data_IF_388819667776
#
_entry.id   IF_388819667776
#
_cell.length_a   1.000
_cell.length_b   1.000
_cell.length_c   1.000
_cell.angle_alpha   90.00
_cell.angle_beta   90.00
_cell.angle_gamma   90.00
#
_symmetry.space_group_name_H-M   'P 1'
#
loop_
_entity.id
_entity.type
_entity.pdbx_description
1 polymer ?
#
# COMPACT_ATOMS: atom_id res chain seq x y z
N UNK A 1 0.43 31.59 -17.68
CA UNK A 1 0.52 30.79 -16.77
C UNK A 1 -0.52 29.70 -16.54
N UNK A 2 -0.40 28.39 -16.95
CA UNK A 2 -1.02 27.61 -17.17
C UNK A 2 -1.17 26.63 -15.66
N UNK A 3 -1.80 26.91 -14.41
CA UNK A 3 -1.27 26.52 -13.35
C UNK A 3 -2.92 25.21 -13.34
N UNK A 4 -2.86 23.98 -13.25
CA UNK A 4 -3.48 22.99 -13.34
C UNK A 4 -3.81 22.82 -12.15
N UNK A 5 -4.88 23.94 -11.66
CA UNK A 5 -5.07 23.80 -9.97
C UNK A 5 -6.46 23.72 -10.32
N UNK A 6 -7.10 22.68 -9.60
CA UNK A 6 -8.67 22.17 -8.80
C UNK A 6 -8.60 22.29 -7.64
N UNK A 7 -9.76 23.18 -6.98
CA UNK A 7 -10.77 23.23 -6.10
C UNK A 7 -11.64 22.91 -5.72
N UNK A 8 -12.24 23.09 -4.43
CA UNK A 8 -13.57 22.71 -4.16
C UNK A 8 -14.42 23.45 -4.24
N UNK A 9 -15.55 23.97 -4.96
CA UNK A 9 -16.42 24.72 -6.02
C UNK A 9 -17.20 25.70 -4.42
N UNK A 10 -17.44 24.96 -3.35
CA UNK A 10 -18.36 25.21 -2.38
C UNK A 10 -17.60 25.02 -0.95
N UNK A 11 -18.40 25.52 0.00
CA UNK A 11 -18.01 24.88 1.51
C UNK A 11 -19.51 24.59 1.67
N UNK A 12 -19.60 23.03 2.26
CA UNK A 12 -20.96 22.10 2.86
C UNK A 12 -20.54 21.22 1.41
N UNK A 13 -20.29 21.19 0.30
CA UNK A 13 -20.86 20.01 -0.65
C UNK A 13 -20.08 19.01 -0.38
N UNK A 14 -20.96 17.62 -0.17
CA UNK A 14 -19.89 16.48 -0.72
C UNK A 14 -18.97 16.02 -1.44
N UNK A 15 -17.79 16.65 -1.65
CA UNK A 15 -17.48 16.53 -2.94
C UNK A 15 -16.41 15.31 -2.92
N UNK A 16 -16.45 14.87 -3.80
CA UNK A 16 -15.49 13.50 -4.23
C UNK A 16 -14.17 13.64 -5.48
N UNK A 17 -13.21 13.28 -5.20
CA UNK A 17 -12.59 13.32 -6.16
C UNK A 17 -12.84 13.08 -7.33
N UNK A 18 -12.52 13.32 -8.43
CA UNK A 18 -12.65 12.65 -10.08
C UNK A 18 -11.34 12.87 -11.36
N UNK A 19 -11.20 11.67 -11.73
CA UNK A 19 -10.35 12.06 -12.94
C UNK A 19 -10.96 13.04 -14.22
N UNK A 20 -12.23 12.55 -14.40
CA UNK A 20 -13.24 13.14 -15.46
C UNK A 20 -13.43 14.18 -15.04
N UNK A 21 -13.39 15.58 -14.21
CA UNK A 21 -13.28 16.24 -13.70
C UNK A 21 -12.12 17.44 -14.51
N UNK A 22 -10.79 16.79 -14.74
CA UNK A 22 -9.49 17.67 -15.15
C UNK A 22 -9.83 17.53 -16.83
N UNK A 23 -9.86 18.83 -17.27
CA UNK A 23 -9.59 18.95 -19.08
C UNK A 23 -8.78 18.28 -19.10
N UNK A 24 -9.76 17.73 -20.44
CA UNK A 24 -8.30 16.18 -21.39
C UNK A 24 -8.71 15.04 -20.82
N UNK A 25 -9.21 14.88 -19.74
CA UNK A 25 -9.97 13.26 -19.08
C UNK A 25 -11.03 13.13 -19.23
N UNK A 26 -11.80 13.51 -19.57
CA UNK A 26 -13.41 13.16 -19.85
C UNK A 26 -13.59 11.72 -19.70
N UNK A 27 -12.53 11.23 -20.75
CA UNK A 27 -12.53 9.81 -20.69
C UNK A 27 -11.72 8.80 -20.12
N UNK A 28 -12.36 7.33 -19.75
CA UNK A 28 -11.24 6.79 -18.68
C UNK A 28 -10.09 6.43 -20.01
N UNK A 29 -10.35 6.40 -21.43
CA UNK A 29 -9.47 5.81 -22.19
C UNK A 29 -7.97 6.87 -21.79
N UNK A 30 -7.93 7.88 -21.74
CA UNK A 30 -7.12 9.03 -21.50
C UNK A 30 -6.27 9.16 -20.00
N UNK A 31 -7.12 8.36 -19.28
CA UNK A 31 -6.37 7.92 -17.78
C UNK A 31 -4.82 7.40 -17.69
N UNK A 32 -4.61 6.10 -18.75
CA UNK A 32 -3.55 5.30 -18.57
C UNK A 32 -2.58 5.62 -18.11
N UNK A 33 -1.82 6.74 -18.26
CA UNK A 33 -0.76 7.80 -17.75
C UNK A 33 -1.04 8.56 -16.31
N UNK A 34 -2.45 8.93 -16.04
CA UNK A 34 -2.76 9.25 -14.68
C UNK A 34 -2.34 8.29 -13.73
N UNK A 35 -1.07 9.39 -12.38
CA UNK A 35 -1.29 8.96 -11.01
C UNK A 35 -1.62 9.56 -10.26
N UNK A 36 -2.21 9.16 -9.54
CA UNK A 36 -3.12 9.85 -8.15
C UNK A 36 -1.84 9.58 -7.16
N UNK A 37 -1.57 10.88 -6.12
CA UNK A 37 -0.85 10.63 -4.96
C UNK A 37 -1.59 11.28 -3.69
N UNK A 38 -2.33 10.43 -2.61
CA UNK A 38 -3.06 10.98 -1.67
C UNK A 38 -3.07 10.44 -0.78
N UNK A 39 -3.37 10.99 0.56
CA UNK A 39 -3.42 10.53 2.28
C UNK A 39 -4.54 9.44 2.16
N UNK A 40 -6.01 9.59 0.59
CA UNK A 40 -7.34 9.61 1.28
C UNK A 40 -8.02 8.92 0.31
N UNK A 41 -8.37 7.56 0.21
CA UNK A 41 -8.94 6.82 -0.95
C UNK A 41 -10.00 6.88 -1.04
N UNK A 42 -10.66 7.37 0.40
CA UNK A 42 -12.12 7.33 0.59
C UNK A 42 -12.67 9.20 -0.58
N UNK A 43 -11.62 9.80 -0.39
CA UNK A 43 -11.80 11.11 -1.17
C UNK A 43 -11.93 11.04 -2.58
N UNK A 44 -11.46 9.70 -3.99
CA UNK A 44 -11.68 9.62 -4.54
C UNK A 44 -13.06 8.44 -5.10
N UNK A 45 -13.26 8.65 -6.42
CA UNK A 45 -14.21 7.83 -6.91
C UNK A 45 -13.99 6.33 -7.24
N UNK A 46 -14.94 5.34 -7.16
CA UNK A 46 -14.20 4.01 -7.36
C UNK A 46 -13.21 3.86 -8.61
N UNK A 47 -13.32 4.47 -9.96
CA UNK A 47 -12.55 4.34 -11.14
C UNK A 47 -11.32 4.97 -10.52
N UNK A 48 -10.92 5.83 -10.01
CA UNK A 48 -9.55 6.59 -9.98
C UNK A 48 -9.03 6.21 -8.85
N UNK A 49 -9.71 5.26 -7.92
CA UNK A 49 -8.65 4.47 -6.97
C UNK A 49 -7.86 3.46 -7.13
N UNK A 50 -7.47 3.03 -8.88
CA UNK A 50 -7.00 1.84 -9.11
C UNK A 50 -5.43 2.64 -9.81
N UNK A 51 -5.42 4.00 -10.05
CA UNK A 51 -4.60 5.21 -10.15
C UNK A 51 -3.98 5.58 -9.18
N UNK A 52 -4.39 5.53 -7.58
CA UNK A 52 -3.84 6.03 -6.43
C UNK A 52 -2.84 5.49 -5.92
N UNK A 53 -1.89 5.92 -5.37
CA UNK A 53 -0.75 5.52 -3.97
C UNK A 53 -0.99 6.48 -3.36
N UNK A 54 -1.34 6.09 -2.31
CA UNK A 54 -2.25 6.02 -0.90
C UNK A 54 -0.66 6.46 -0.49
N UNK A 55 -0.34 7.26 0.56
CA UNK A 55 0.14 7.81 1.62
C UNK A 55 -0.24 7.84 2.83
N UNK A 56 0.79 7.44 3.82
CA UNK A 56 0.42 7.95 4.90
C UNK A 56 0.43 8.99 5.37
N UNK A 57 -0.35 9.65 6.19
CA UNK A 57 -1.11 11.13 6.19
C UNK A 57 0.29 12.19 6.56
N UNK A 58 0.88 13.26 6.57
CA UNK A 58 1.70 13.94 6.98
C UNK A 58 1.50 14.37 8.25
N UNK A 59 2.20 14.29 9.17
CA UNK A 59 1.67 14.89 10.35
C UNK A 59 2.84 14.99 11.05
N UNK A 60 2.72 16.15 10.78
CA UNK A 60 4.41 17.76 11.25
C UNK A 60 3.55 18.11 12.43
N UNK A 61 2.61 18.71 12.71
CA UNK A 61 2.14 19.57 14.00
C UNK A 61 1.22 18.21 14.58
N UNK A 62 1.64 17.88 15.99
CA UNK A 62 1.61 17.39 17.07
C UNK A 62 -0.20 17.92 17.50
N UNK A 63 -1.03 17.49 16.63
CA UNK A 63 -2.38 17.72 16.77
C UNK A 63 -3.49 17.33 16.01
N UNK A 64 -4.35 16.74 16.30
CA UNK A 64 -5.74 15.90 15.77
C UNK A 64 -6.36 17.27 14.18
N UNK A 65 -6.01 16.59 13.19
CA UNK A 65 -7.04 16.98 12.00
C UNK A 65 -7.52 18.62 12.07
N UNK A 66 -6.69 19.38 11.32
CA UNK A 66 -7.23 20.83 11.41
C UNK A 66 -6.11 21.55 12.36
N UNK A 67 -6.02 23.15 11.89
CA UNK A 67 -5.56 24.29 12.52
C UNK A 67 -6.26 24.02 13.74
N UNK A 68 -5.12 23.63 14.73
CA UNK A 68 -5.40 24.11 16.31
C UNK A 68 -3.85 24.45 16.78
N UNK A 69 -3.81 25.45 17.23
CA UNK A 69 -3.60 26.19 17.79
C UNK A 69 -2.53 25.38 19.32
N UNK A 70 -0.98 25.62 19.35
CA UNK A 70 -0.21 25.58 20.61
C UNK A 70 0.07 24.01 21.47
N UNK A 71 1.06 23.22 21.20
CA UNK A 71 1.85 22.28 22.36
C UNK A 71 2.27 21.35 21.49
N UNK A 72 3.76 20.96 21.34
CA UNK A 72 4.18 20.08 21.42
C UNK A 72 4.75 19.48 20.21
N UNK A 73 5.55 20.03 19.64
CA UNK A 73 6.22 20.23 18.22
C UNK A 73 7.83 18.84 19.40
N UNK A 74 7.54 17.54 19.12
CA UNK A 74 8.69 17.12 19.18
C UNK A 74 9.08 16.75 17.52
N UNK A 75 10.20 17.16 17.39
CA UNK A 75 10.57 16.63 16.39
C UNK A 75 10.52 15.34 15.92
N UNK A 76 9.52 15.03 15.21
CA UNK A 76 9.27 13.21 14.31
C UNK A 76 10.83 12.87 13.82
N UNK A 77 11.58 12.23 13.94
CA UNK A 77 12.90 11.69 13.09
C UNK A 77 12.08 11.25 11.43
N UNK A 78 12.87 12.01 10.57
CA UNK A 78 13.33 12.28 9.28
C UNK A 78 11.97 11.58 8.16
N UNK A 79 10.96 12.10 7.89
CA UNK A 79 9.97 11.73 6.95
C UNK A 79 10.64 11.62 5.88
N UNK A 80 10.87 10.71 5.13
CA UNK A 80 11.21 10.33 4.35
C UNK A 80 10.28 9.73 2.72
N UNK A 81 8.49 10.10 3.13
CA UNK A 81 7.84 9.88 2.24
C UNK A 81 7.74 10.38 1.50
N UNK A 82 8.18 11.29 0.86
CA UNK A 82 8.79 11.97 -0.12
C UNK A 82 9.63 10.95 -1.39
N UNK A 83 10.73 11.03 -0.55
CA UNK A 83 11.86 9.99 -0.88
C UNK A 83 11.11 8.45 -1.83
N UNK A 84 10.26 7.88 -0.35
CA UNK A 84 9.85 6.90 -1.23
C UNK A 84 8.89 6.79 -2.38
N UNK A 85 7.85 7.83 -2.48
CA UNK A 85 6.93 8.41 -3.62
C UNK A 85 8.03 8.57 -4.96
N UNK A 86 8.97 9.05 -4.63
CA UNK A 86 9.74 9.48 -5.93
C UNK A 86 10.19 7.99 -6.58
N UNK A 87 10.91 7.30 -5.51
CA UNK A 87 11.04 5.67 -6.00
C UNK A 87 9.93 5.08 -6.52
N UNK A 88 9.02 5.26 -6.15
CA UNK A 88 8.19 4.66 -7.02
C UNK A 88 7.23 5.28 -7.59
N UNK A 89 7.27 6.31 -8.43
CA UNK A 89 7.27 7.44 -9.29
C UNK A 89 8.53 6.83 -10.18
N UNK A 90 9.37 6.73 -10.31
CA UNK A 90 10.23 6.31 -11.42
C UNK A 90 10.21 5.20 -10.98
N UNK A 91 9.96 4.11 -10.35
CA UNK A 91 9.56 2.67 -10.88
C UNK A 91 8.28 2.53 -12.13
N UNK A 92 7.36 2.96 -11.54
CA UNK A 92 6.38 3.38 -12.26
C UNK A 92 6.27 3.88 -13.74
N UNK A 93 6.98 5.27 -13.64
CA UNK A 93 7.42 5.60 -15.31
C UNK A 93 8.58 5.07 -15.90
N UNK A 94 9.56 4.30 -15.66
CA UNK A 94 9.93 3.12 -16.25
C UNK A 94 9.36 1.78 -16.78
N UNK A 95 8.81 1.61 -15.76
CA UNK A 95 7.64 0.28 -16.87
C UNK A 95 7.00 0.78 -17.64
N UNK A 96 6.67 2.20 -17.62
CA UNK A 96 5.27 2.52 -18.69
C UNK A 96 6.41 2.77 -19.80
N UNK A 97 7.57 3.39 -19.38
CA UNK A 97 8.25 3.62 -20.81
C UNK A 97 9.29 2.55 -21.64
N UNK A 98 9.56 1.32 -20.83
CA UNK A 98 9.90 0.36 -21.36
C UNK A 98 8.65 -0.53 -21.89
N UNK A 99 7.61 -0.05 -21.92
CA UNK A 99 6.38 -1.06 -21.78
C UNK A 99 5.89 -2.49 -21.50
N UNK A 100 6.77 -2.50 -20.30
CA UNK A 100 6.43 -3.68 -19.26
C UNK A 100 5.29 -3.60 -19.04
N UNK A 101 4.45 -2.38 -19.14
CA UNK A 101 3.14 -2.08 -18.28
C UNK A 101 2.37 -1.60 -19.39
N UNK A 102 1.25 -1.45 -19.63
CA UNK A 102 0.40 -0.67 -20.25
C UNK A 102 -0.52 0.43 -19.33
N UNK A 103 -0.23 0.70 -18.57
CA UNK A 103 -1.07 1.99 -17.59
C UNK A 103 -0.59 1.81 -16.11
N UNK A 104 -0.57 2.92 -15.52
CA UNK A 104 -0.62 3.52 -14.84
C UNK A 104 -1.20 2.55 -13.74
N UNK A 105 -2.54 2.23 -13.43
CA UNK A 105 -3.08 0.84 -12.56
C UNK A 105 -2.10 -0.61 -12.70
N UNK A 106 -1.79 -1.17 -13.79
CA UNK A 106 -1.02 -2.28 -14.22
C UNK A 106 0.54 -1.82 -13.75
N UNK A 107 1.03 -0.80 -13.43
CA UNK A 107 2.56 -0.24 -13.28
C UNK A 107 2.02 -0.19 -11.65
N UNK A 108 1.15 0.35 -11.06
CA UNK A 108 1.32 0.44 -9.61
C UNK A 108 1.09 -1.41 -8.87
N UNK A 109 -0.19 -1.60 -9.66
CA UNK A 109 0.15 -3.32 -9.05
C UNK A 109 1.28 -3.89 -9.22
N UNK A 110 2.13 -3.96 -10.40
CA UNK A 110 3.29 -4.85 -10.44
C UNK A 110 4.48 -4.57 -9.61
N UNK A 111 4.68 -3.14 -8.87
CA UNK A 111 5.12 -2.43 -8.11
C UNK A 111 5.03 -3.02 -6.55
N UNK A 112 3.77 -2.77 -6.07
CA UNK A 112 3.01 -3.72 -5.23
C UNK A 112 3.60 -5.00 -5.10
N UNK A 113 3.46 -5.74 -5.95
CA UNK A 113 3.66 -7.12 -6.43
C UNK A 113 5.09 -7.35 -5.90
N UNK A 114 6.33 -6.26 -6.32
CA UNK A 114 7.33 -6.53 -6.24
C UNK A 114 7.77 -6.66 -4.81
N UNK A 115 7.00 -5.86 -3.58
CA UNK A 115 7.65 -6.20 -2.20
C UNK A 115 7.68 -6.85 -1.72
N UNK A 116 7.26 -7.65 -1.61
CA UNK A 116 7.36 -9.23 -0.96
C UNK A 116 7.55 -10.48 -2.05
N UNK A 117 8.08 -9.84 -2.97
CA UNK A 117 8.22 -11.43 -4.32
C UNK A 117 9.55 -12.15 -3.82
N UNK A 118 9.49 -13.32 -3.59
CA UNK A 118 10.30 -14.23 -3.12
C UNK A 118 10.15 -15.10 -1.88
N UNK A 119 9.14 -13.70 -1.00
CA UNK A 119 8.77 -14.45 0.55
C UNK A 119 7.72 -15.72 -0.11
N UNK A 120 8.19 -16.73 0.70
CA UNK A 120 7.34 -17.65 1.29
C UNK A 120 6.52 -17.86 2.62
N UNK A 121 5.74 -17.56 2.40
CA UNK A 121 5.40 -17.37 3.72
C UNK A 121 4.10 -18.21 4.67
N UNK A 122 4.72 -18.78 6.20
CA UNK A 122 3.09 -19.54 6.44
C UNK A 122 2.99 -18.67 7.62
N UNK A 123 1.51 -19.29 7.66
CA UNK A 123 0.81 -18.11 9.35
C UNK A 123 0.73 -19.28 10.48
N UNK A 124 1.29 -18.75 11.76
CA UNK A 124 0.72 -19.76 12.88
C UNK A 124 0.15 -18.75 14.20
N UNK A 125 0.11 -19.58 15.12
CA UNK A 125 -0.85 -18.85 16.32
C UNK A 125 -2.34 -18.17 16.31
N UNK A 126 -2.90 -19.10 14.91
CA UNK A 126 -4.44 -18.72 14.97
C UNK A 126 -4.81 -17.46 14.38
N UNK A 127 -3.94 -16.61 13.53
CA UNK A 127 -3.82 -15.75 12.40
C UNK A 127 -4.76 -15.72 11.55
N UNK A 128 -4.80 -16.91 10.78
CA UNK A 128 -5.66 -17.55 9.83
C UNK A 128 -6.93 -17.56 10.08
N UNK A 129 -7.69 -16.86 10.26
CA UNK A 129 -9.55 -17.15 11.13
C UNK A 129 -10.19 -18.42 9.99
N UNK A 130 -9.94 -19.02 8.80
CA UNK A 130 -10.51 -19.89 8.25
C UNK A 130 -9.36 -20.94 7.50
N UNK A 131 -8.51 -21.31 7.63
CA UNK A 131 -7.97 -22.32 6.89
C UNK A 131 -8.03 -23.13 5.75
N UNK A 132 -9.49 -23.44 5.83
CA UNK A 132 -9.77 -24.02 4.57
C UNK A 132 -10.04 -23.20 3.23
N UNK A 133 -10.25 -21.89 3.66
CA UNK A 133 -10.18 -20.49 2.73
C UNK A 133 -9.11 -19.50 2.71
N UNK A 134 -8.19 -19.76 3.02
CA UNK A 134 -7.01 -19.27 3.81
C UNK A 134 -6.83 -17.69 3.22
N UNK A 135 -7.52 -17.71 1.61
CA UNK A 135 -7.56 -16.55 0.77
C UNK A 135 -8.43 -15.13 0.88
N UNK A 136 -9.24 -15.36 1.94
CA UNK A 136 -10.40 -14.52 2.66
C UNK A 136 -9.79 -14.00 4.20
N UNK A 137 -8.67 -14.59 4.59
CA UNK A 137 -7.81 -14.24 5.67
C UNK A 137 -7.38 -12.66 5.50
N UNK A 138 -7.43 -11.29 6.06
CA UNK A 138 -6.88 -10.41 5.62
C UNK A 138 -5.19 -10.26 6.06
N UNK A 139 -4.72 -11.23 6.55
CA UNK A 139 -3.49 -11.12 6.57
C UNK A 139 -2.58 -11.94 5.09
N UNK A 140 -3.50 -12.89 4.67
CA UNK A 140 -3.11 -14.06 3.72
C UNK A 140 -3.42 -12.99 2.75
N UNK A 141 -4.17 -12.09 1.87
CA UNK A 141 -4.77 -11.36 1.02
C UNK A 141 -3.87 -10.17 1.11
N UNK A 142 -3.44 -9.40 2.16
CA UNK A 142 -2.45 -8.52 2.22
C UNK A 142 -0.89 -9.29 1.48
N UNK A 143 -0.34 -10.29 2.28
CA UNK A 143 0.34 -10.56 1.66
C UNK A 143 0.90 -11.20 0.08
N UNK A 144 -0.65 -11.70 -0.07
CA UNK A 144 -0.55 -12.00 -1.41
C UNK A 144 -0.27 -10.74 -2.36
N UNK A 145 -1.08 -9.68 -2.25
CA UNK A 145 -1.45 -8.02 -2.45
C UNK A 145 0.53 -7.34 -3.02
N UNK A 146 0.59 -8.04 -1.74
CA UNK A 146 2.21 -7.82 -2.13
C UNK A 146 2.84 -8.85 -2.67
N UNK A 147 2.98 -9.67 -3.32
CA UNK A 147 3.66 -10.74 -4.19
C UNK A 147 3.95 -11.95 -3.38
N UNK A 148 4.19 -12.27 -2.27
CA UNK A 148 4.09 -12.99 -1.34
C UNK A 148 3.70 -14.61 -2.00
N UNK A 149 4.23 -15.38 -1.69
CA UNK A 149 3.85 -17.01 -1.84
C UNK A 149 3.40 -17.32 -0.53
N UNK A 150 2.10 -17.25 0.03
CA UNK A 150 1.59 -18.13 1.02
C UNK A 150 1.16 -19.24 0.62
N UNK A 151 1.52 -19.66 2.21
CA UNK A 151 1.23 -21.55 2.30
C UNK A 151 1.14 -21.27 3.58
N UNK A 152 0.03 -22.47 3.40
CA UNK A 152 -0.72 -23.67 4.50
C UNK A 152 0.37 -24.04 5.71
N UNK A 153 0.83 -24.86 4.91
CA UNK A 153 1.59 -25.69 5.66
C UNK A 153 3.60 -25.46 6.08
N UNK A 154 4.28 -25.82 6.74
CA UNK A 154 5.08 -25.07 6.88
C UNK A 154 6.47 -26.65 5.83
N UNK A 155 6.89 -26.10 5.02
CA UNK A 155 7.35 -26.95 3.76
C UNK A 155 8.89 -26.39 3.55
N UNK A 156 9.16 -26.76 2.58
CA UNK A 156 10.64 -26.60 1.94
C UNK A 156 10.52 -24.94 1.23
N UNK A 157 11.67 -23.94 1.56
CA UNK A 157 11.70 -23.04 1.07
C UNK A 157 11.15 -22.22 1.69
N UNK A 158 10.21 -22.35 2.77
CA UNK A 158 9.48 -21.33 3.60
C UNK A 158 10.76 -20.26 3.71
N UNK A 159 10.35 -18.84 3.92
CA UNK A 159 10.98 -17.62 4.32
C UNK A 159 10.57 -16.90 5.13
N UNK A 160 9.74 -17.00 5.76
CA UNK A 160 8.99 -16.35 6.68
C UNK A 160 7.45 -17.03 7.85
N UNK A 161 7.58 -17.04 9.17
CA UNK A 161 6.81 -17.35 9.56
C UNK A 161 6.21 -16.27 10.39
N UNK A 162 5.13 -15.81 9.84
CA UNK A 162 4.01 -14.94 10.59
C UNK A 162 3.11 -15.36 11.75
N UNK A 163 3.55 -14.80 13.35
CA UNK A 163 3.11 -15.31 14.07
C UNK A 163 1.99 -14.67 15.46
N UNK A 164 1.31 -14.46 15.34
CA UNK A 164 0.72 -13.56 16.57
C UNK A 164 1.28 -13.42 18.41
N UNK A 165 2.33 -15.31 17.91
CA UNK A 165 2.89 -15.78 19.28
C UNK A 165 3.74 -16.42 19.39
N UNK A 166 5.04 -16.01 19.80
CA UNK A 166 6.24 -16.20 19.85
C UNK A 166 6.85 -17.68 19.92
N UNK A 167 5.66 -18.83 20.96
CA UNK A 167 5.49 -19.59 21.86
C UNK A 167 5.34 -20.83 20.25
N UNK A 168 5.01 -20.49 19.57
CA UNK A 168 4.27 -21.83 18.94
C UNK A 168 5.72 -22.56 18.23
N UNK A 169 5.12 -23.99 18.09
CA UNK A 169 6.45 -24.71 17.59
C UNK A 169 6.34 -24.63 15.90
N UNK A 170 6.07 -23.39 15.35
CA UNK A 170 6.24 -23.36 13.63
C UNK A 170 7.41 -22.09 14.12
N UNK A 171 6.60 -21.44 14.85
CA UNK A 171 8.21 -20.06 15.75
C UNK A 171 9.28 -20.48 16.09
N UNK A 172 9.31 -22.17 16.64
CA UNK A 172 10.35 -22.46 17.46
C UNK A 172 11.26 -23.37 16.13
N UNK A 173 10.53 -23.86 14.92
CA UNK A 173 11.34 -24.39 14.16
C UNK A 173 12.01 -23.24 12.99
N UNK A 174 11.45 -21.85 12.91
CA UNK A 174 11.47 -21.79 12.05
C UNK A 174 12.72 -21.21 12.64
N UNK A 175 13.25 -20.40 13.88
CA UNK A 175 13.74 -20.35 14.71
C UNK A 175 15.35 -21.03 14.89
N UNK A 176 15.04 -22.56 14.86
CA UNK A 176 16.11 -23.13 15.08
C UNK A 176 16.78 -23.54 13.17
N UNK A 177 16.12 -22.83 12.24
CA UNK A 177 16.43 -23.52 10.80
C UNK A 177 16.75 -21.60 10.38
N UNK A 178 16.81 -20.55 11.36
CA UNK A 178 17.69 -19.41 10.38
C UNK A 178 16.87 -18.84 9.68
N UNK A 179 15.23 -18.77 9.82
CA UNK A 179 14.04 -18.09 9.28
C UNK A 179 13.84 -17.05 9.63
N UNK A 180 13.17 -16.55 9.21
CA UNK A 180 12.53 -15.10 9.82
C UNK A 180 11.08 -15.12 10.47
N UNK A 181 10.96 -15.43 11.76
CA UNK A 181 9.77 -15.41 12.87
C UNK A 181 9.32 -13.87 12.58
N UNK A 182 8.29 -13.46 12.47
CA UNK A 182 7.61 -11.89 12.24
C UNK A 182 6.09 -11.85 13.03
N UNK A 183 5.73 -10.67 13.34
CA UNK A 183 4.52 -10.67 14.03
C UNK A 183 3.53 -10.36 12.50
N UNK A 184 2.00 -9.80 12.68
CA UNK A 184 1.30 -9.54 11.67
C UNK A 184 1.67 -8.21 11.68
N UNK A 185 2.54 -7.20 12.57
CA UNK A 185 2.58 -5.49 12.65
C UNK A 185 3.11 -5.80 11.19
N UNK A 186 4.17 -6.64 10.67
CA UNK A 186 5.71 -6.49 9.80
C UNK A 186 4.55 -6.73 8.45
N UNK A 187 3.46 -7.27 8.08
CA UNK A 187 2.84 -7.50 6.79
C UNK A 187 1.85 -5.63 7.30
N UNK A 188 1.70 -5.19 7.61
CA UNK A 188 1.30 -4.01 7.89
C UNK A 188 1.91 -2.58 7.03
#
# INVERSE_FOLDING_TARGET
EDGKVLCRPEQGAVFRKRIDHLPGFEEESSWRHVMIVDDRDDAWDLPARSHLLKLPAFHYFGGAHGITTAGGAGEQAGDEALADVLAVLRSVAADLASGDQANVPMALLAARQRVLRGCRIVFSGGILKDTRVPERCKEWAAAAAYGATCCINFEKGITHVVSASADTKTVARAKEMGLHAVSPQWLA
#
